data_IF_243826607580
#
_entry.id   IF_243826607580
#
_cell.length_a   1.000
_cell.length_b   1.000
_cell.length_c   1.000
_cell.angle_alpha   90.00
_cell.angle_beta   90.00
_cell.angle_gamma   90.00
#
_symmetry.space_group_name_H-M   'P 1'
#
loop_
_entity.id
_entity.type
_entity.pdbx_description
1 polymer ?
#
# COMPACT_ATOMS: atom_id res chain seq x y z
N UNK A 1 -1.47 19.57 -60.12
CA UNK A 1 -2.03 18.67 -59.42
C UNK A 1 -2.61 19.20 -58.36
N UNK A 2 -3.51 19.04 -58.30
CA UNK A 2 -4.89 19.80 -56.68
C UNK A 2 -4.85 18.33 -55.77
N UNK A 3 -4.93 18.48 -54.54
CA UNK A 3 -5.20 17.84 -53.27
C UNK A 3 -4.92 18.74 -52.55
N UNK A 4 -5.76 19.72 -51.22
CA UNK A 4 -6.96 19.35 -51.23
C UNK A 4 -7.01 19.10 -49.23
N UNK A 5 -7.26 20.48 -48.63
CA UNK A 5 -7.31 19.87 -47.11
C UNK A 5 -8.74 19.53 -46.75
N UNK A 6 -9.56 19.81 -45.52
CA UNK A 6 -8.95 19.08 -44.11
C UNK A 6 -9.85 17.93 -43.71
N UNK A 7 -9.09 17.87 -42.07
CA UNK A 7 -10.14 16.76 -41.41
C UNK A 7 -9.19 16.70 -40.64
N UNK A 8 -9.05 16.12 -39.10
CA UNK A 8 -9.96 16.58 -38.32
C UNK A 8 -8.88 16.55 -37.09
N UNK A 9 -9.33 17.78 -36.03
CA UNK A 9 -8.43 17.93 -34.73
C UNK A 9 -9.11 16.64 -34.23
N UNK A 10 -8.76 15.62 -33.53
CA UNK A 10 -8.79 14.50 -32.37
C UNK A 10 -8.57 15.74 -31.43
N UNK A 11 -9.90 16.22 -31.06
CA UNK A 11 -10.05 16.96 -29.52
C UNK A 11 -10.86 16.10 -28.82
N UNK A 12 -9.54 14.76 -28.18
CA UNK A 12 -10.18 14.06 -27.57
C UNK A 12 -9.57 13.34 -25.96
N UNK A 13 -7.73 13.82 -26.46
CA UNK A 13 -7.01 14.13 -25.41
C UNK A 13 -6.83 15.08 -24.54
N UNK A 14 -7.32 15.88 -24.66
CA UNK A 14 -7.54 17.45 -23.69
C UNK A 14 -8.61 17.53 -23.49
N UNK A 15 -10.30 16.95 -23.37
CA UNK A 15 -11.21 17.06 -23.03
C UNK A 15 -11.08 16.08 -21.69
N UNK A 16 -10.56 15.11 -21.97
CA UNK A 16 -10.69 13.94 -20.36
C UNK A 16 -9.48 14.71 -19.45
N UNK A 17 -7.95 15.35 -19.63
CA UNK A 17 -7.38 15.48 -19.03
C UNK A 17 -7.90 17.14 -18.55
N UNK A 18 -9.00 17.97 -19.22
CA UNK A 18 -9.49 18.98 -18.59
C UNK A 18 -11.05 19.13 -17.69
N UNK A 19 -10.98 17.97 -18.21
CA UNK A 19 -12.61 17.23 -17.22
C UNK A 19 -12.44 16.61 -15.56
N UNK A 20 -10.80 16.24 -15.79
CA UNK A 20 -10.52 15.39 -14.51
C UNK A 20 -9.89 16.62 -13.84
N UNK A 21 -9.58 17.76 -14.30
CA UNK A 21 -8.71 18.35 -13.59
C UNK A 21 -10.24 19.56 -12.81
N UNK A 22 -11.03 19.70 -13.93
CA UNK A 22 -12.59 20.20 -13.24
C UNK A 22 -13.40 19.16 -12.42
N UNK A 23 -13.56 18.19 -12.86
CA UNK A 23 -13.91 17.35 -11.42
C UNK A 23 -13.29 16.83 -10.13
N UNK A 24 -12.09 17.46 -10.19
CA UNK A 24 -11.23 17.35 -8.80
C UNK A 24 -11.76 18.83 -7.72
N UNK A 25 -12.02 19.87 -9.05
CA UNK A 25 -12.58 21.42 -7.90
C UNK A 25 -13.76 21.32 -7.54
N UNK A 26 -14.64 20.88 -8.43
CA UNK A 26 -15.72 20.77 -7.95
C UNK A 26 -16.16 19.03 -6.95
N UNK A 27 -15.13 18.72 -6.36
CA UNK A 27 -15.38 17.44 -5.38
C UNK A 27 -16.00 17.44 -3.73
N UNK A 28 -16.85 17.67 -3.19
CA UNK A 28 -16.57 17.42 -1.88
C UNK A 28 -15.75 17.04 -0.71
N UNK A 29 -15.33 17.53 0.34
CA UNK A 29 -14.49 16.69 0.75
C UNK A 29 -14.97 15.86 1.31
N UNK A 30 -15.82 15.47 1.36
CA UNK A 30 -15.79 13.80 1.76
C UNK A 30 -16.04 13.18 0.66
N UNK A 31 -16.41 13.42 -0.60
CA UNK A 31 -16.26 12.82 -1.62
C UNK A 31 -14.74 12.09 -1.79
N UNK A 32 -13.83 13.28 -1.89
CA UNK A 32 -12.50 13.31 -1.80
C UNK A 32 -11.83 12.61 -0.93
N UNK A 33 -12.28 12.20 0.27
CA UNK A 33 -12.31 11.38 1.48
C UNK A 33 -12.60 9.79 1.09
N UNK A 34 -13.52 9.68 0.85
CA UNK A 34 -14.40 8.68 -0.17
C UNK A 34 -12.98 7.79 -0.61
N UNK A 35 -13.02 8.32 -1.97
CA UNK A 35 -12.07 8.30 -2.96
C UNK A 35 -10.79 7.72 -2.57
N UNK A 36 -10.12 8.48 -1.53
CA UNK A 36 -8.75 8.71 -1.16
C UNK A 36 -8.76 7.20 -0.06
N UNK A 37 -9.84 6.52 0.60
CA UNK A 37 -9.71 6.10 1.44
C UNK A 37 -9.93 5.01 0.68
N UNK A 38 -10.48 4.57 -0.30
CA UNK A 38 -11.28 3.36 -1.36
C UNK A 38 -9.26 2.78 -2.24
N UNK A 39 -8.83 3.99 -2.68
CA UNK A 39 -7.76 3.89 -3.23
C UNK A 39 -6.57 3.60 -1.88
N UNK A 40 -6.19 4.04 -1.22
CA UNK A 40 -5.20 3.33 -0.69
C UNK A 40 -5.94 2.26 0.30
N UNK A 41 -6.80 1.91 0.48
CA UNK A 41 -7.02 0.31 0.99
C UNK A 41 -6.98 -0.26 -0.15
N UNK A 42 -7.07 0.01 -1.42
CA UNK A 42 -6.74 -1.24 -2.44
C UNK A 42 -5.24 -1.04 -2.93
N UNK A 43 -4.75 0.05 -2.25
CA UNK A 43 -2.61 -0.21 -2.28
C UNK A 43 -2.77 -0.96 -1.29
N UNK A 44 -2.66 -0.88 -0.02
CA UNK A 44 -2.79 -1.61 0.87
C UNK A 44 -2.80 -3.05 1.16
N UNK A 45 -3.79 -3.74 0.41
CA UNK A 45 -4.51 -4.82 0.17
C UNK A 45 -3.30 -5.85 -0.81
N UNK A 46 -3.05 -4.64 -1.81
CA UNK A 46 -1.95 -5.55 -2.94
C UNK A 46 -0.42 -5.32 -2.32
N UNK A 47 -0.08 -4.33 -0.89
CA UNK A 47 1.13 -4.58 -0.57
C UNK A 47 1.20 -6.18 0.16
N UNK A 48 0.12 -6.13 0.67
CA UNK A 48 -0.13 -7.62 1.67
C UNK A 48 0.19 -8.45 1.01
N UNK A 49 -0.24 -8.94 -0.09
CA UNK A 49 -0.62 -9.90 -1.46
C UNK A 49 1.05 -9.68 -1.85
N UNK A 50 1.78 -8.68 -2.33
CA UNK A 50 3.12 -8.38 -2.51
C UNK A 50 4.32 -9.00 -1.55
N UNK A 51 4.13 -8.50 -0.25
CA UNK A 51 5.02 -9.08 0.82
C UNK A 51 4.62 -10.39 1.04
N UNK A 52 3.22 -11.21 1.06
CA UNK A 52 2.86 -12.22 0.81
C UNK A 52 3.84 -13.22 -0.55
N UNK A 53 4.11 -12.43 -1.21
CA UNK A 53 4.74 -12.78 -2.53
C UNK A 53 6.75 -13.14 -2.30
N UNK A 54 6.74 -12.32 -1.09
CA UNK A 54 8.03 -12.04 -0.99
C UNK A 54 8.68 -13.37 0.07
N UNK A 55 7.34 -14.13 0.95
CA UNK A 55 7.34 -15.31 2.01
C UNK A 55 7.62 -16.39 1.07
N UNK A 56 6.63 -16.18 0.07
CA UNK A 56 6.95 -17.51 -1.32
C UNK A 56 8.38 -17.47 -1.30
N UNK A 57 9.16 -16.72 -1.61
CA UNK A 57 10.73 -16.27 -2.24
C UNK A 57 11.31 -17.13 -1.56
N UNK A 58 11.14 -16.52 -0.32
CA UNK A 58 12.47 -17.53 1.13
C UNK A 58 11.92 -18.70 1.43
N UNK A 59 10.91 -19.36 1.18
CA UNK A 59 10.24 -20.72 1.34
C UNK A 59 11.05 -21.36 0.62
N UNK A 60 10.77 -20.95 -1.31
CA UNK A 60 11.31 -21.66 -2.19
C UNK A 60 12.50 -21.70 -2.34
N UNK A 61 13.40 -20.77 -1.96
CA UNK A 61 14.74 -20.64 -1.14
C UNK A 61 15.42 -22.09 0.00
N UNK A 62 14.29 -22.16 0.95
CA UNK A 62 14.03 -23.00 2.21
C UNK A 62 14.26 -24.72 1.53
N UNK A 63 13.53 -24.64 0.68
CA UNK A 63 12.79 -25.72 -0.15
C UNK A 63 14.22 -26.73 -1.37
N UNK A 64 14.81 -25.33 -1.64
CA UNK A 64 15.97 -25.69 -2.74
C UNK A 64 17.07 -26.06 -1.78
N UNK A 65 17.28 -25.55 -0.57
CA UNK A 65 18.78 -25.50 0.53
C UNK A 65 17.75 -27.32 0.86
N UNK A 66 16.90 -27.37 0.74
CA UNK A 66 16.99 -28.97 1.91
C UNK A 66 16.86 -29.97 0.42
N UNK A 67 16.42 -29.85 -0.70
CA UNK A 67 16.93 -30.59 -1.92
C UNK A 67 18.19 -30.65 -2.44
N UNK A 68 19.08 -29.79 -2.26
CA UNK A 68 20.33 -30.09 -2.55
C UNK A 68 20.92 -30.77 -0.93
N UNK A 69 20.52 -30.92 0.38
CA UNK A 69 20.96 -31.38 1.44
C UNK A 69 20.61 -33.04 0.68
N UNK A 70 19.39 -32.73 0.70
CA UNK A 70 18.53 -34.37 0.17
C UNK A 70 19.79 -34.83 -0.71
N UNK A 71 20.23 -34.58 -2.09
CA UNK A 71 20.61 -35.24 -2.95
C UNK A 71 22.08 -35.05 -2.70
N UNK A 72 22.87 -34.37 -1.92
CA UNK A 72 24.36 -34.90 -1.63
C UNK A 72 24.00 -36.00 -0.18
N UNK A 73 23.25 -36.56 0.05
CA UNK A 73 22.79 -37.84 1.07
C UNK A 73 22.41 -38.61 0.02
N UNK A 74 22.50 -38.26 -0.89
CA UNK A 74 22.11 -39.99 -2.16
C UNK A 74 20.97 -40.24 -2.49
N UNK A 75 19.84 -38.81 -2.34
CA UNK A 75 18.71 -38.82 -3.02
C UNK A 75 18.02 -39.44 -4.01
N UNK A 76 16.67 -39.68 -3.77
CA UNK A 76 16.30 -40.27 -4.77
C UNK A 76 16.39 -39.16 -5.94
N UNK A 77 16.80 -39.13 -7.76
CA UNK A 77 16.50 -38.20 -8.48
C UNK A 77 15.03 -37.69 -8.77
N UNK A 78 14.21 -38.87 -9.09
CA UNK A 78 12.64 -38.77 -8.94
C UNK A 78 12.23 -37.68 -7.89
N UNK A 79 12.46 -37.88 -6.44
CA UNK A 79 12.14 -37.21 -5.32
C UNK A 79 12.95 -35.25 -5.62
N UNK A 80 13.85 -35.53 -6.28
CA UNK A 80 14.68 -33.99 -6.59
C UNK A 80 14.20 -33.44 -8.08
N UNK A 81 13.63 -34.40 -8.71
CA UNK A 81 12.43 -33.49 -9.88
C UNK A 81 11.43 -33.44 -9.01
N UNK A 82 10.36 -33.55 -8.54
CA UNK A 82 9.62 -33.67 -7.88
C UNK A 82 9.39 -31.89 -6.78
N UNK A 83 10.72 -31.99 -5.86
CA UNK A 83 11.14 -30.66 -5.16
C UNK A 83 11.52 -29.54 -6.02
N UNK A 84 11.79 -30.18 -6.96
CA UNK A 84 12.82 -28.63 -8.06
C UNK A 84 11.06 -28.14 -9.05
N UNK A 85 10.22 -29.21 -9.45
CA UNK A 85 8.61 -28.59 -9.32
C UNK A 85 8.08 -27.45 -8.72
N UNK A 86 7.93 -27.94 -7.67
CA UNK A 86 7.46 -27.23 -6.59
C UNK A 86 7.94 -26.10 -5.85
N UNK A 87 9.29 -26.20 -6.29
CA UNK A 87 10.27 -24.75 -6.01
C UNK A 87 9.85 -23.55 -7.03
N UNK A 88 9.69 -24.44 -8.41
CA UNK A 88 9.37 -23.19 -9.47
C UNK A 88 8.25 -23.03 -9.20
N UNK A 89 7.49 -23.58 -9.01
CA UNK A 89 5.79 -23.11 -8.67
C UNK A 89 6.08 -21.50 -8.02
N UNK A 90 6.64 -22.35 -6.34
CA UNK A 90 6.09 -21.23 -5.40
C UNK A 90 7.26 -20.04 -6.20
N UNK A 91 8.22 -19.97 -6.88
CA UNK A 91 8.85 -18.79 -7.46
C UNK A 91 8.28 -17.88 -8.59
N UNK A 92 6.92 -18.75 -9.36
CA UNK A 92 6.35 -18.03 -10.51
C UNK A 92 5.21 -17.52 -10.02
N UNK A 93 4.81 -18.30 -8.46
CA UNK A 93 3.67 -17.81 -7.99
C UNK A 93 4.28 -16.63 -7.07
N UNK A 94 5.18 -16.41 -6.41
CA UNK A 94 5.97 -15.28 -6.13
C UNK A 94 6.04 -14.04 -6.86
N UNK A 95 6.53 -14.61 -8.05
CA UNK A 95 6.35 -13.21 -9.26
C UNK A 95 5.24 -12.65 -9.54
N UNK A 96 3.99 -13.57 -9.89
CA UNK A 96 3.10 -13.49 -10.18
C UNK A 96 2.72 -12.41 -8.90
N UNK A 97 2.42 -12.53 -7.87
CA UNK A 97 2.15 -11.73 -6.90
C UNK A 97 2.63 -10.43 -6.52
N UNK A 98 3.95 -10.72 -7.22
CA UNK A 98 4.56 -8.90 -7.02
C UNK A 98 3.59 -7.86 -8.29
N UNK A 99 3.89 -8.80 -9.76
CA UNK A 99 3.56 -7.93 -10.25
C UNK A 99 1.77 -7.73 -10.85
N UNK A 100 1.10 -8.66 -10.36
CA UNK A 100 -0.60 -8.90 -10.85
C UNK A 100 -0.66 -9.24 -9.10
N UNK A 101 -0.77 -8.18 -8.17
CA UNK A 101 -1.53 -8.98 -6.68
C UNK A 101 -2.62 -8.81 -6.76
N UNK A 102 -3.47 -10.48 -6.39
CA UNK A 102 -4.82 -10.51 -7.08
C UNK A 102 -4.81 -11.99 -5.63
N UNK A 103 -6.40 -12.16 -5.24
CA UNK A 103 -6.59 -12.58 -4.31
C UNK A 103 -6.64 -14.45 -5.29
N UNK A 104 -6.59 -14.59 -6.26
CA UNK A 104 -6.33 -15.89 -7.17
C UNK A 104 -4.93 -16.42 -6.66
N UNK A 105 -3.44 -15.55 -6.95
CA UNK A 105 -2.33 -15.64 -6.36
C UNK A 105 -2.20 -16.62 -5.25
N UNK A 106 -2.94 -16.00 -4.36
CA UNK A 106 -3.07 -16.48 -2.94
C UNK A 106 -3.69 -18.12 -2.82
N UNK A 107 -4.50 -18.10 -3.65
CA UNK A 107 -5.04 -19.37 -3.72
C UNK A 107 -4.24 -20.52 -4.24
N UNK A 108 -3.29 -19.47 -5.03
CA UNK A 108 -2.62 -20.71 -5.91
C UNK A 108 -1.71 -20.95 -5.26
N UNK A 109 -0.92 -20.14 -3.97
CA UNK A 109 -0.39 -20.88 -2.90
C UNK A 109 -0.85 -21.72 -2.01
N UNK A 110 -1.96 -21.25 -1.70
CA UNK A 110 -2.72 -22.85 -0.73
C UNK A 110 -2.69 -24.16 -1.51
N UNK A 111 -2.83 -23.92 -2.60
CA UNK A 111 -2.82 -25.44 -3.51
C UNK A 111 -1.51 -25.53 -3.53
N UNK A 112 -0.13 -24.85 -3.96
CA UNK A 112 1.24 -25.72 -3.67
C UNK A 112 0.99 -26.56 -2.54
N UNK A 113 1.00 -25.37 -1.06
CA UNK A 113 1.45 -26.14 0.13
C UNK A 113 0.57 -26.82 0.15
N UNK A 114 -0.69 -27.17 -0.54
CA UNK A 114 -1.71 -28.67 0.01
C UNK A 114 -0.92 -29.63 -0.72
N UNK A 115 -0.60 -29.59 -1.65
CA UNK A 115 -0.28 -30.72 -2.86
C UNK A 115 1.16 -31.13 -1.96
N UNK A 116 1.99 -30.31 -1.49
CA UNK A 116 3.25 -30.21 -0.88
C UNK A 116 3.12 -31.30 0.06
N UNK A 117 2.83 -30.67 1.31
CA UNK A 117 2.15 -31.17 2.38
C UNK A 117 1.22 -32.78 2.28
N UNK A 118 0.57 -33.02 0.99
CA UNK A 118 -0.21 -34.49 0.62
C UNK A 118 1.18 -35.18 -0.17
N UNK A 119 1.83 -34.82 -0.66
CA UNK A 119 2.88 -35.30 -1.13
C UNK A 119 3.61 -35.80 0.11
N UNK A 120 4.21 -34.91 0.39
CA UNK A 120 4.74 -35.52 2.06
C UNK A 120 4.61 -36.22 2.74
N UNK A 121 3.08 -36.44 3.38
CA UNK A 121 2.35 -37.38 4.14
C UNK A 121 2.58 -38.56 3.06
N UNK A 122 2.20 -38.97 1.92
CA UNK A 122 2.49 -40.15 1.07
C UNK A 122 3.45 -40.48 1.52
N UNK A 123 4.50 -40.15 1.25
CA UNK A 123 5.89 -40.41 1.44
C UNK A 123 6.59 -41.14 2.73
N UNK A 124 5.97 -40.28 3.81
CA UNK A 124 6.37 -40.51 5.41
C UNK A 124 5.07 -41.84 5.48
N UNK A 125 4.25 -41.94 5.43
CA UNK A 125 2.73 -43.38 5.26
C UNK A 125 3.60 -44.37 4.51
N UNK A 126 4.39 -44.24 3.31
CA UNK A 126 4.83 -45.43 2.66
C UNK A 126 5.74 -45.93 3.23
N UNK A 127 6.68 -44.59 3.95
CA UNK A 127 8.27 -45.20 4.79
C UNK A 127 7.52 -45.81 6.01
N UNK A 128 6.52 -45.40 6.09
CA UNK A 128 6.06 -46.13 7.96
C UNK A 128 5.46 -47.85 7.17
N UNK A 129 4.93 -48.01 5.98
CA UNK A 129 4.61 -49.19 5.75
C UNK A 129 5.74 -50.24 5.52
N UNK A 130 7.11 -49.70 4.91
CA UNK A 130 7.93 -50.34 4.65
C UNK A 130 9.06 -50.74 6.17
N UNK A 131 8.45 -50.07 7.56
CA UNK A 131 8.85 -50.55 8.49
C UNK A 131 10.00 -49.32 9.04
N UNK A 132 10.20 -48.18 8.07
CA UNK A 132 10.42 -47.05 8.78
C UNK A 132 10.02 -46.73 10.38
N UNK A 133 9.87 -46.26 11.36
CA UNK A 133 9.88 -45.56 12.48
C UNK A 133 9.45 -43.98 12.03
N UNK A 134 8.17 -43.38 12.85
CA UNK A 134 7.79 -41.91 12.08
C UNK A 134 8.67 -41.29 12.51
N UNK A 135 8.98 -40.58 11.82
CA UNK A 135 9.44 -39.00 11.58
C UNK A 135 8.55 -38.03 12.46
N UNK A 136 9.15 -37.27 13.59
CA UNK A 136 8.29 -36.60 14.00
C UNK A 136 8.72 -35.26 13.95
N UNK A 137 9.46 -34.84 13.36
CA UNK A 137 9.96 -33.75 12.44
C UNK A 137 9.53 -33.11 11.45
N UNK A 138 9.25 -34.39 10.50
CA UNK A 138 8.35 -34.96 8.85
C UNK A 138 6.89 -34.53 9.24
N UNK A 139 6.18 -34.77 10.61
CA UNK A 139 4.62 -34.97 10.96
C UNK A 139 4.66 -33.81 10.98
N UNK A 140 5.83 -32.59 11.75
CA UNK A 140 5.34 -31.27 12.62
C UNK A 140 5.51 -30.28 11.59
N UNK A 141 6.38 -30.29 10.65
CA UNK A 141 6.36 -29.82 9.11
C UNK A 141 5.49 -30.21 8.70
N UNK A 142 4.69 -31.44 7.94
CA UNK A 142 3.38 -31.39 7.48
C UNK A 142 1.78 -30.77 8.09
N UNK A 143 1.80 -31.07 9.30
CA UNK A 143 1.18 -30.38 10.23
C UNK A 143 1.24 -28.72 9.95
N UNK A 144 2.17 -28.10 9.75
CA UNK A 144 2.67 -26.49 9.81
C UNK A 144 2.52 -26.36 8.14
N UNK A 145 2.64 -27.17 7.37
CA UNK A 145 2.19 -26.43 5.84
C UNK A 145 0.56 -26.50 5.89
N UNK A 146 -0.09 -27.59 6.41
CA UNK A 146 -1.57 -27.85 6.22
C UNK A 146 -2.44 -26.60 6.92
N UNK A 147 -1.65 -26.00 7.99
CA UNK A 147 -2.21 -25.13 8.62
C UNK A 147 -2.00 -23.36 7.84
N UNK A 148 -0.64 -23.32 7.39
CA UNK A 148 -0.36 -22.25 6.88
C UNK A 148 -1.49 -22.10 5.43
N UNK A 149 -1.69 -23.64 4.33
CA UNK A 149 -2.60 -23.69 3.35
C UNK A 149 -4.09 -23.15 3.67
N UNK A 150 -4.31 -24.16 4.79
CA UNK A 150 -5.55 -23.10 5.99
C UNK A 150 -6.18 -21.79 5.79
N UNK A 151 -5.29 -21.16 6.49
CA UNK A 151 -4.76 -20.06 6.69
C UNK A 151 -4.66 -19.12 5.14
N UNK A 152 -3.96 -19.27 4.34
CA UNK A 152 -3.85 -18.86 2.84
C UNK A 152 -5.20 -18.84 2.20
N UNK A 153 -5.69 -20.25 2.57
CA UNK A 153 -7.75 -20.38 1.85
C UNK A 153 -8.16 -19.49 2.93
N UNK A 154 -8.23 -19.17 4.18
CA UNK A 154 -9.22 -17.99 4.71
C UNK A 154 -9.14 -16.94 4.14
N UNK A 155 -7.40 -16.49 3.82
CA UNK A 155 -7.35 -15.18 3.52
C UNK A 155 -7.82 -15.09 1.96
N UNK A 156 -7.75 -15.90 1.17
CA UNK A 156 -8.42 -15.99 -0.27
C UNK A 156 -9.76 -15.53 0.00
N UNK A 157 -10.81 -16.20 0.60
CA UNK A 157 -12.08 -15.49 1.05
C UNK A 157 -12.24 -14.02 1.06
N UNK A 158 -11.76 -13.63 2.35
CA UNK A 158 -11.77 -12.31 2.59
C UNK A 158 -10.97 -11.53 1.27
N UNK A 159 -10.15 -11.77 0.87
CA UNK A 159 -9.29 -11.09 0.12
C UNK A 159 -9.70 -10.87 -1.54
N UNK A 160 -11.19 -12.34 -1.58
CA UNK A 160 -11.70 -12.11 -3.27
C UNK A 160 -12.98 -11.23 -2.45
N UNK A 161 -13.35 -10.65 -1.96
CA UNK A 161 -14.25 -10.12 -1.09
C UNK A 161 -13.64 -8.36 -1.52
N UNK A 162 -12.91 -8.40 -0.91
CA UNK A 162 -12.19 -6.87 -1.35
C UNK A 162 -11.55 -6.33 -2.64
N UNK A 163 -10.75 -7.58 -3.01
CA UNK A 163 -10.48 -7.54 -4.44
C UNK A 163 -11.36 -6.74 -5.88
N UNK A 164 -12.98 -7.43 -5.13
CA UNK A 164 -14.23 -7.46 -5.69
C UNK A 164 -14.56 -5.76 -6.30
N UNK A 165 -13.85 -4.90 -5.38
CA UNK A 165 -14.13 -3.05 -5.44
C UNK A 165 -12.95 -2.91 -5.63
N UNK A 166 -12.13 -3.36 -6.90
CA UNK A 166 -11.10 -2.48 -7.88
C UNK A 166 -11.19 -0.96 -8.02
N UNK A 167 -10.62 0.09 -7.68
CA UNK A 167 -10.90 1.18 -8.16
C UNK A 167 -10.10 1.15 -9.67
N UNK A 168 -10.60 2.46 -10.26
CA UNK A 168 -10.62 1.93 -11.73
C UNK A 168 -9.00 2.42 -12.49
N UNK A 169 -8.17 2.39 -13.22
CA UNK A 169 -7.33 2.58 -13.61
C UNK A 169 -7.42 3.78 -13.76
N UNK A 170 -8.27 4.79 -14.11
CA UNK A 170 -8.45 6.22 -14.10
C UNK A 170 -8.15 7.07 -13.01
N UNK A 171 -8.79 6.15 -11.95
CA UNK A 171 -8.40 6.48 -10.31
C UNK A 171 -7.16 6.38 -10.29
N UNK A 172 -6.52 5.29 -9.85
CA UNK A 172 -5.54 4.87 -9.45
C UNK A 172 -4.71 5.83 -10.39
N UNK A 173 -4.54 6.77 -11.54
CA UNK A 173 -3.71 7.98 -12.47
C UNK A 173 -3.93 8.69 -11.94
N UNK A 174 -5.06 9.17 -11.37
CA UNK A 174 -5.39 10.83 -10.66
C UNK A 174 -5.09 10.50 -9.44
N UNK A 175 -4.84 9.58 -8.36
CA UNK A 175 -4.23 9.26 -7.43
C UNK A 175 -2.83 9.74 -7.21
N UNK A 176 -2.36 8.96 -8.27
CA UNK A 176 -0.57 8.94 -8.82
C UNK A 176 -0.18 10.72 -8.69
N UNK A 177 -1.09 11.13 -9.92
CA UNK A 177 -1.01 12.75 -9.89
C UNK A 177 -1.09 13.32 -8.74
N UNK A 178 -2.63 13.41 -8.28
CA UNK A 178 -2.76 14.02 -6.70
C UNK A 178 -1.62 13.92 -5.76
N UNK A 179 -0.92 12.77 -5.73
CA UNK A 179 0.04 12.60 -4.59
C UNK A 179 1.74 13.53 -5.07
N UNK A 180 1.21 13.05 -6.61
CA UNK A 180 2.65 13.71 -7.18
C UNK A 180 3.00 15.62 -7.45
N UNK A 181 1.49 16.03 -7.22
CA UNK A 181 1.03 17.48 -6.85
C UNK A 181 1.45 18.12 -6.10
N UNK A 182 1.15 17.22 -4.77
CA UNK A 182 1.56 17.51 -3.33
C UNK A 182 2.81 17.40 -2.71
N UNK A 183 3.96 16.55 -3.32
CA UNK A 183 4.93 16.51 -3.55
C UNK A 183 6.14 17.27 -3.96
N UNK A 184 5.60 18.04 -5.33
CA UNK A 184 6.32 19.15 -6.08
C UNK A 184 5.68 20.70 -5.81
N UNK A 185 4.37 20.68 -5.42
CA UNK A 185 3.96 21.77 -4.41
C UNK A 185 4.73 22.94 -4.00
N UNK A 186 4.80 23.89 -4.03
CA UNK A 186 5.91 24.93 -3.66
C UNK A 186 4.92 26.11 -2.36
N UNK A 187 5.00 26.19 -1.14
CA UNK A 187 4.54 26.57 -0.37
C UNK A 187 4.21 28.09 -0.15
N UNK A 188 5.45 28.33 -1.00
CA UNK A 188 5.24 30.01 -1.86
C UNK A 188 4.11 30.23 -2.62
N UNK A 189 3.95 29.27 -3.60
CA UNK A 189 3.03 29.58 -4.34
C UNK A 189 1.98 29.05 -4.65
N UNK A 190 1.51 27.68 -3.31
CA UNK A 190 0.46 26.88 -2.95
C UNK A 190 -0.10 27.24 -1.74
N UNK A 191 -1.05 28.18 -1.28
CA UNK A 191 -1.70 28.25 0.03
C UNK A 191 -2.24 26.72 0.70
N UNK A 192 -2.31 26.02 0.12
CA UNK A 192 -2.80 24.89 0.50
C UNK A 192 -1.67 23.78 0.77
N UNK A 193 -0.64 24.11 0.15
CA UNK A 193 1.09 23.20 0.65
C UNK A 193 1.72 23.39 1.45
N UNK A 194 2.16 22.48 2.64
CA UNK A 194 2.63 22.82 4.06
C UNK A 194 4.08 21.81 3.53
N UNK A 195 5.10 22.10 4.24
CA UNK A 195 6.37 21.28 4.12
C UNK A 195 6.69 21.26 5.86
N UNK A 196 7.09 19.82 5.74
CA UNK A 196 7.21 19.02 7.13
C UNK A 196 8.39 18.85 7.29
N UNK A 197 9.53 18.97 7.71
CA UNK A 197 10.81 18.69 7.61
C UNK A 197 11.54 17.34 8.24
N UNK A 198 10.38 17.21 8.90
CA UNK A 198 10.48 15.85 10.06
C UNK A 198 11.36 14.58 9.62
N UNK A 199 11.88 14.02 10.36
CA UNK A 199 12.29 12.51 10.32
C UNK A 199 11.12 11.51 10.53
N UNK A 200 10.96 11.08 9.73
CA UNK A 200 11.25 11.27 7.87
C UNK A 200 10.14 12.47 7.99
N UNK A 201 10.63 12.81 6.33
CA UNK A 201 10.38 14.14 5.82
C UNK A 201 8.85 13.75 5.31
N UNK A 202 7.69 14.87 5.69
CA UNK A 202 6.93 14.81 5.00
C UNK A 202 6.31 16.13 3.99
N UNK A 203 5.14 15.78 3.50
CA UNK A 203 4.50 17.06 2.73
C UNK A 203 3.12 17.09 2.95
N UNK A 204 2.31 18.35 3.29
CA UNK A 204 0.91 17.83 3.31
C UNK A 204 -0.08 19.20 2.45
N UNK A 205 -1.25 18.84 2.05
CA UNK A 205 -1.79 19.04 1.74
C UNK A 205 -3.52 19.38 2.32
N UNK A 206 -3.80 20.54 2.75
CA UNK A 206 -4.81 21.00 3.45
C UNK A 206 -6.33 21.60 3.04
N UNK A 207 -6.87 20.39 2.47
CA UNK A 207 -7.98 20.38 2.17
C UNK A 207 -9.45 20.17 2.46
N UNK A 208 -9.92 21.89 2.77
CA UNK A 208 -10.74 22.16 3.52
C UNK A 208 -10.65 21.32 5.39
N UNK A 209 -11.42 20.55 5.20
CA UNK A 209 -11.36 19.37 6.98
C UNK A 209 -10.50 18.18 6.78
N UNK A 210 -9.81 17.62 5.23
CA UNK A 210 -8.90 16.74 4.97
C UNK A 210 -7.57 17.28 5.20
N UNK A 211 -6.72 16.64 5.88
CA UNK A 211 -5.03 16.75 5.68
C UNK A 211 -4.49 15.54 4.67
N UNK A 212 -4.55 15.53 3.82
CA UNK A 212 -3.55 14.62 2.65
C UNK A 212 -1.75 14.91 3.38
N UNK A 213 -1.05 14.03 4.24
CA UNK A 213 0.04 14.27 4.37
C UNK A 213 1.07 13.08 3.08
N UNK A 214 1.99 13.12 2.66
CA UNK A 214 2.83 12.57 1.87
C UNK A 214 4.05 12.56 2.39
N UNK A 215 4.81 11.37 2.48
CA UNK A 215 6.16 10.46 2.76
C UNK A 215 7.10 11.64 1.61
N UNK A 216 8.29 11.29 1.71
CA UNK A 216 9.10 11.57 0.49
C UNK A 216 9.16 10.21 -0.63
N UNK A 217 9.32 9.24 0.30
CA UNK A 217 8.91 7.56 -0.28
C UNK A 217 7.67 7.87 -0.77
N UNK A 218 7.70 7.44 -1.94
CA UNK A 218 6.37 7.22 -2.86
C UNK A 218 5.09 6.03 -2.13
N UNK A 219 5.41 5.48 -1.13
CA UNK A 219 4.31 4.84 -0.39
C UNK A 219 3.80 5.04 0.90
N UNK A 220 4.14 6.43 1.50
CA UNK A 220 3.69 6.86 2.75
C UNK A 220 2.46 7.88 2.30
N UNK A 221 1.59 7.04 2.75
CA UNK A 221 0.54 8.78 2.79
C UNK A 221 -0.30 8.44 3.94
N UNK A 222 -0.87 9.58 4.57
CA UNK A 222 -1.32 9.78 5.96
C UNK A 222 -2.96 10.39 5.30
N UNK A 223 -4.09 10.03 5.99
CA UNK A 223 -5.21 11.24 6.18
C UNK A 223 -5.61 11.15 7.42
N UNK A 224 -5.65 12.89 7.90
CA UNK A 224 -5.70 12.81 9.12
C UNK A 224 -6.95 14.21 8.69
N UNK A 225 -8.05 13.95 9.54
CA UNK A 225 -9.38 15.20 9.66
C UNK A 225 -8.61 16.40 10.70
N UNK A 226 -8.94 17.78 10.50
CA UNK A 226 -8.64 18.78 11.42
C UNK A 226 -8.21 18.28 12.77
N UNK A 227 -8.94 17.85 13.51
CA UNK A 227 -8.58 17.31 14.84
C UNK A 227 -7.10 17.03 14.87
N UNK A 228 -6.83 15.88 13.92
CA UNK A 228 -5.84 14.92 13.97
C UNK A 228 -4.36 15.43 13.31
N UNK A 229 -4.58 16.72 12.82
CA UNK A 229 -3.48 17.20 12.32
C UNK A 229 -2.90 18.27 12.84
N UNK A 230 -1.86 18.43 13.99
CA UNK A 230 -1.58 19.77 14.12
C UNK A 230 -0.13 20.22 14.47
N UNK A 231 0.18 21.83 14.71
CA UNK A 231 1.58 21.58 14.76
C UNK A 231 1.47 22.85 15.76
N UNK A 232 2.01 22.24 17.03
CA UNK A 232 2.24 22.86 17.91
C UNK A 232 3.31 23.57 18.42
N UNK A 233 3.70 24.96 18.70
CA UNK A 233 4.47 25.68 18.86
C UNK A 233 5.75 25.34 19.81
N UNK A 234 6.82 25.42 19.77
CA UNK A 234 8.03 25.34 21.10
C UNK A 234 8.53 26.06 20.95
N UNK A 235 9.03 26.82 22.23
CA UNK A 235 9.68 27.85 22.73
C UNK A 235 10.94 27.37 22.55
N UNK A 236 12.08 28.12 21.30
CA UNK A 236 13.35 27.83 21.25
C UNK A 236 14.06 28.55 21.96
N UNK A 237 14.65 28.18 23.12
CA UNK A 237 15.99 29.03 23.70
C UNK A 237 16.78 29.27 23.32
N UNK A 238 17.24 28.78 22.10
CA UNK A 238 18.31 28.71 21.02
C UNK A 238 18.71 30.35 20.30
N UNK A 239 17.94 31.25 20.33
CA UNK A 239 18.09 32.47 19.79
C UNK A 239 17.86 32.69 18.57
N UNK A 240 17.71 31.59 17.38
CA UNK A 240 17.52 31.48 16.55
C UNK A 240 15.98 31.67 16.14
N UNK A 241 16.18 32.82 14.69
CA UNK A 241 14.81 33.05 14.05
C UNK A 241 13.88 31.61 13.64
N UNK A 242 13.85 30.99 13.71
CA UNK A 242 12.94 29.72 13.14
C UNK A 242 12.10 29.38 14.38
N UNK A 243 10.74 29.61 13.89
CA UNK A 243 9.57 28.67 14.46
C UNK A 243 9.86 27.12 14.23
N UNK A 244 10.12 27.06 15.97
CA UNK A 244 10.29 25.45 15.97
C UNK A 244 8.69 24.63 16.40
N UNK A 245 8.25 23.81 15.91
CA UNK A 245 7.05 23.13 16.06
C UNK A 245 7.32 21.92 15.67
N UNK A 246 6.18 21.25 16.94
CA UNK A 246 6.08 19.83 16.54
C UNK A 246 4.84 19.40 16.51
N UNK A 247 4.76 18.64 14.98
CA UNK A 247 3.80 17.87 14.41
C UNK A 247 2.56 16.67 14.95
N UNK A 248 2.18 16.68 15.44
CA UNK A 248 0.71 16.04 15.91
C UNK A 248 0.04 15.30 14.65
N UNK A 249 0.31 14.37 14.12
CA UNK A 249 -0.53 13.49 13.08
C UNK A 249 -0.74 11.98 13.39
N UNK A 250 -2.16 11.74 13.32
CA UNK A 250 -2.61 10.47 13.70
C UNK A 250 -2.35 9.50 14.78
N UNK A 251 -2.36 10.39 16.18
CA UNK A 251 -1.82 10.02 17.45
C UNK A 251 -0.62 9.94 17.66
N UNK A 252 0.44 10.47 16.55
CA UNK A 252 1.68 10.34 16.77
C UNK A 252 2.28 11.75 16.60
N UNK A 253 3.14 11.88 17.99
CA UNK A 253 3.71 12.97 18.30
C UNK A 253 5.46 13.05 17.37
N UNK A 254 5.96 14.01 16.02
CA UNK A 254 7.02 14.06 16.04
C UNK A 254 7.94 14.29 16.88
N UNK A 255 9.41 14.68 16.82
CA UNK A 255 10.07 15.30 17.61
C UNK A 255 10.02 16.61 17.14
N UNK A 256 10.31 17.94 17.72
CA UNK A 256 10.89 19.40 17.37
C UNK A 256 11.56 19.42 15.80
N UNK A 257 11.04 20.17 15.38
CA UNK A 257 11.38 20.38 14.20
C UNK A 257 11.53 22.05 13.33
N UNK A 258 12.65 22.78 12.94
CA UNK A 258 12.44 24.17 12.25
C UNK A 258 11.18 23.66 10.57
N UNK A 259 10.67 25.13 11.43
CA UNK A 259 9.47 24.88 9.81
C UNK A 259 9.65 26.66 9.23
N UNK A 260 9.47 26.19 7.74
CA UNK A 260 9.54 27.67 7.14
C UNK A 260 8.37 28.64 6.88
N UNK A 261 8.76 29.40 7.15
CA UNK A 261 7.71 30.66 7.20
C UNK A 261 6.59 30.80 6.30
N UNK A 262 6.69 30.60 5.19
CA UNK A 262 5.47 30.22 4.25
C UNK A 262 4.46 28.97 4.60
N UNK A 263 5.05 27.92 4.85
CA UNK A 263 4.54 26.57 5.48
C UNK A 263 3.63 27.09 6.73
N UNK A 264 4.26 27.58 7.63
CA UNK A 264 3.48 27.88 8.60
C UNK A 264 2.57 29.16 8.43
N UNK A 265 2.67 30.37 7.60
CA UNK A 265 1.14 31.11 7.53
C UNK A 265 0.21 30.34 6.84
N UNK A 266 0.70 29.22 5.74
CA UNK A 266 -0.16 28.90 4.92
C UNK A 266 -1.04 27.99 6.45
N UNK A 267 -0.37 27.22 7.10
CA UNK A 267 -1.08 26.36 8.03
C UNK A 267 -2.07 27.25 8.67
N UNK A 268 -1.67 28.58 9.86
CA UNK A 268 -1.96 29.60 10.45
C UNK A 268 -2.97 30.03 9.70
N UNK A 269 -3.08 30.14 8.10
CA UNK A 269 -4.71 30.66 7.44
C UNK A 269 -5.66 29.57 7.75
N UNK A 270 -5.11 28.31 7.16
CA UNK A 270 -6.09 27.27 7.12
C UNK A 270 -6.53 27.16 8.73
N UNK A 271 -6.42 27.13 9.68
CA UNK A 271 -6.63 26.86 11.23
C UNK A 271 -8.04 28.11 11.11
N UNK A 272 -7.45 29.41 10.75
CA UNK A 272 -8.31 30.13 11.13
C UNK A 272 -9.48 30.25 10.17
N UNK A 273 -9.30 29.95 9.02
CA UNK A 273 -10.33 29.53 7.98
C UNK A 273 -11.49 28.47 8.59
N UNK A 274 -10.90 27.01 9.16
CA UNK A 274 -11.60 26.42 10.02
C UNK A 274 -12.33 26.85 11.18
N UNK A 275 -11.66 27.44 12.09
CA UNK A 275 -12.35 28.42 13.30
C UNK A 275 -13.61 29.22 12.60
N UNK A 276 -13.00 30.04 11.59
CA UNK A 276 -14.45 30.52 11.21
C UNK A 276 -15.04 30.00 10.89
N UNK A 277 -15.47 28.65 9.80
CA UNK A 277 -16.27 27.90 9.63
C UNK A 277 -17.03 27.04 10.45
N UNK A 278 -16.80 26.60 11.65
CA UNK A 278 -16.72 26.01 12.49
C UNK A 278 -18.18 27.01 13.57
N UNK A 279 -17.37 27.85 13.74
CA UNK A 279 -18.71 29.12 14.18
C UNK A 279 -19.50 29.62 13.39
N UNK A 280 -19.57 29.60 12.01
CA UNK A 280 -20.62 29.76 11.04
C UNK A 280 -21.75 28.79 11.19
N UNK A 281 -20.69 27.38 11.44
CA UNK A 281 -21.85 26.52 11.66
C UNK A 281 -22.68 26.11 12.82
N UNK A 282 -22.53 26.54 13.93
CA UNK A 282 -22.85 26.35 15.13
C UNK A 282 -24.12 27.57 15.21
N UNK A 283 -23.86 28.92 14.16
CA UNK A 283 -24.80 29.49 14.49
C UNK A 283 -25.84 29.75 13.37
N UNK A 284 -26.27 28.81 12.80
CA UNK A 284 -27.35 28.06 11.52
C UNK A 284 -28.19 27.37 12.03
N UNK A 285 -28.39 26.68 13.36
CA UNK A 285 -29.29 26.00 14.22
C UNK A 285 -29.92 26.70 15.11
N UNK A 286 -30.09 27.75 15.20
CA UNK A 286 -30.66 28.89 15.25
C UNK A 286 -31.92 29.73 15.05
N UNK A 287 -32.16 29.75 13.75
CA UNK A 287 -32.81 30.89 13.11
C UNK A 287 -34.70 29.67 13.11
#
# INVERSE_FOLDING_TARGET
>A
MSWGTPYSSDASGDSEAASDKESAASMSAAELHQRLVHVLMYRDLCRAVQRSGRENFVFALIMAFFAFLSQKNGGNDLILAIYAFFILGELLIAFYKWFFPSAEGVLCDALILLAFALLNGMIAYLKFQVGFGPDPILAFLIGLFLLSAWRQWQSYRNLRELFRIRPNRAQLRWFERFLQDIRHGDPHTDPTIVDLPTRPPWKAALLGDLVVAVGRKDRQVALSHYGDFLLFPVEDNSGEKHDWVQLYLNGEMSPPFPIEPASWDNYRRWQREREAAARRGEGGEQE
#
